data_IF_375431116968
#
_entry.id   IF_375431116968
#
_cell.length_a   1.000
_cell.length_b   1.000
_cell.length_c   1.000
_cell.angle_alpha   90.00
_cell.angle_beta   90.00
_cell.angle_gamma   90.00
#
_symmetry.space_group_name_H-M   'P 1'
#
loop_
_entity.id
_entity.type
_entity.pdbx_description
1 polymer ?
#
# COMPACT_ATOMS: atom_id res chain seq x y z
N UNK A 1 -23.18 -18.51 3.72
CA UNK A 1 -23.08 -17.64 3.50
C UNK A 1 -22.15 -16.55 3.93
N UNK A 2 -20.80 -15.36 3.42
CA UNK A 2 -20.10 -14.56 4.01
C UNK A 2 -20.12 -13.55 2.69
N UNK A 3 -21.39 -12.96 2.65
CA UNK A 3 -20.96 -11.78 1.46
C UNK A 3 -20.97 -10.19 2.34
N UNK A 4 -20.54 -9.87 3.68
CA UNK A 4 -20.97 -8.91 4.54
C UNK A 4 -22.16 -8.50 4.84
N UNK A 5 -22.22 -7.66 5.74
CA UNK A 5 -23.02 -7.35 6.96
C UNK A 5 -23.47 -6.01 6.50
N UNK A 6 -24.54 -5.93 7.18
CA UNK A 6 -25.11 -4.50 7.30
C UNK A 6 -25.82 -4.23 8.27
N UNK A 7 -25.91 -2.89 8.71
CA UNK A 7 -26.05 -2.15 9.89
C UNK A 7 -27.22 -2.96 10.69
N UNK A 8 -27.64 -2.85 11.80
CA UNK A 8 -28.62 -3.20 12.33
C UNK A 8 -29.64 -1.64 12.53
N UNK A 9 -30.50 -1.36 12.28
CA UNK A 9 -30.84 0.34 12.36
C UNK A 9 -32.13 0.28 12.51
N UNK A 10 -33.12 -0.95 12.51
CA UNK A 10 -34.48 -0.59 11.88
C UNK A 10 -34.82 -0.21 13.34
N UNK A 11 -34.95 -0.86 14.25
CA UNK A 11 -35.28 -0.37 15.76
C UNK A 11 -34.97 1.86 16.23
N UNK A 12 -33.50 1.97 15.32
CA UNK A 12 -33.46 3.50 15.40
C UNK A 12 -34.45 4.19 14.09
N UNK A 13 -35.12 3.79 13.43
CA UNK A 13 -35.90 3.99 12.48
C UNK A 13 -37.10 4.64 12.93
N UNK A 14 -37.21 3.03 13.36
CA UNK A 14 -38.62 3.10 14.44
C UNK A 14 -38.92 4.21 15.14
N UNK A 15 -37.62 4.46 16.02
CA UNK A 15 -38.05 5.69 17.03
C UNK A 15 -37.07 6.95 16.34
N UNK A 16 -37.19 6.98 15.24
CA UNK A 16 -36.80 8.59 14.51
C UNK A 16 -35.46 9.00 14.42
N UNK A 17 -34.91 8.11 14.85
CA UNK A 17 -33.41 8.88 14.73
C UNK A 17 -32.74 8.91 13.44
N UNK A 18 -31.78 9.46 13.26
CA UNK A 18 -31.04 9.91 12.31
C UNK A 18 -30.30 8.53 11.63
N UNK A 19 -30.55 7.63 10.54
CA UNK A 19 -29.87 6.92 9.93
C UNK A 19 -29.29 7.29 8.66
N UNK A 20 -27.69 7.08 8.52
CA UNK A 20 -27.23 7.53 7.21
C UNK A 20 -27.12 6.52 5.71
N UNK A 21 -27.00 6.62 4.60
CA UNK A 21 -27.16 6.30 3.83
C UNK A 21 -27.41 5.16 3.35
N UNK A 22 -25.89 4.66 4.44
CA UNK A 22 -25.73 2.89 4.48
C UNK A 22 -25.98 1.96 5.22
N UNK A 23 -27.12 3.24 6.10
CA UNK A 23 -28.20 2.01 7.20
C UNK A 23 -27.26 2.02 8.42
N UNK A 24 -26.30 2.83 8.18
CA UNK A 24 -25.64 3.37 9.82
C UNK A 24 -26.48 4.05 10.82
N UNK A 25 -26.49 4.01 11.69
CA UNK A 25 -27.02 4.92 13.31
C UNK A 25 -26.04 6.36 13.07
N UNK A 26 -26.55 7.60 12.52
CA UNK A 26 -25.55 8.50 12.82
C UNK A 26 -25.29 9.24 14.41
N UNK A 27 -23.73 8.88 14.81
CA UNK A 27 -23.66 9.09 16.09
C UNK A 27 -22.76 10.54 15.20
N UNK A 28 -22.38 11.54 16.99
CA UNK A 28 -21.24 12.61 17.33
C UNK A 28 -20.50 11.76 17.73
N UNK A 29 -19.13 12.78 18.02
CA UNK A 29 -17.73 12.22 18.62
C UNK A 29 -17.55 11.80 19.91
N UNK A 30 -19.30 12.00 20.82
CA UNK A 30 -19.16 11.15 21.93
C UNK A 30 -20.47 9.78 21.81
N UNK A 31 -20.64 9.36 20.84
CA UNK A 31 -21.45 8.00 20.81
C UNK A 31 -23.14 8.31 20.39
N UNK A 32 -23.83 9.84 20.88
CA UNK A 32 -25.11 10.16 20.97
C UNK A 32 -25.23 10.45 19.42
N UNK A 33 -26.68 9.94 19.38
CA UNK A 33 -27.80 9.54 18.47
C UNK A 33 -27.75 10.99 18.17
N UNK A 34 -29.10 11.63 17.20
CA UNK A 34 -30.42 12.39 16.82
C UNK A 34 -30.81 12.81 18.19
N UNK A 35 -31.06 11.63 19.16
CA UNK A 35 -31.91 12.09 20.54
C UNK A 35 -30.70 11.99 21.68
N UNK A 36 -30.20 12.97 22.59
CA UNK A 36 -29.26 13.29 23.08
C UNK A 36 -29.20 12.36 24.34
N UNK A 37 -30.23 11.59 24.70
CA UNK A 37 -30.32 10.33 25.73
C UNK A 37 -29.96 9.10 25.05
N UNK A 38 -30.11 8.72 23.71
CA UNK A 38 -29.79 7.90 22.93
C UNK A 38 -28.49 7.52 22.65
N UNK A 39 -27.53 6.61 23.10
CA UNK A 39 -26.01 6.45 22.50
C UNK A 39 -26.58 5.01 21.20
N UNK A 40 -25.48 4.62 20.56
CA UNK A 40 -24.94 3.97 19.72
C UNK A 40 -23.32 3.82 19.51
N UNK A 41 -22.89 2.86 19.54
CA UNK A 41 -21.89 1.44 19.47
C UNK A 41 -21.83 0.41 18.37
N UNK A 42 -20.79 0.38 17.78
CA UNK A 42 -20.48 -0.61 17.35
C UNK A 42 -20.81 -0.96 15.45
N UNK A 43 -21.10 -2.26 15.18
CA UNK A 43 -21.31 -2.60 13.97
C UNK A 43 -22.53 -1.68 13.66
N UNK A 44 -23.68 -1.29 14.09
CA UNK A 44 -24.68 -0.68 13.45
C UNK A 44 -24.53 0.85 13.74
N UNK A 45 -23.46 1.52 13.63
CA UNK A 45 -23.25 3.28 13.50
C UNK A 45 -22.19 3.61 12.42
N UNK A 46 -22.44 4.79 12.18
CA UNK A 46 -21.70 5.46 11.33
C UNK A 46 -20.97 6.47 11.74
N UNK A 47 -19.33 6.65 11.24
CA UNK A 47 -18.42 7.61 11.80
C UNK A 47 -17.72 7.89 10.92
N UNK A 48 -17.34 8.81 11.20
CA UNK A 48 -16.39 9.58 10.13
C UNK A 48 -15.26 9.16 10.26
N UNK A 49 -15.01 8.47 8.55
CA UNK A 49 -13.77 7.97 8.16
C UNK A 49 -12.31 9.26 7.62
N UNK A 50 -11.35 8.87 8.59
CA UNK A 50 -10.67 10.21 8.94
C UNK A 50 -9.84 10.81 7.89
N UNK A 51 -9.37 9.85 6.96
CA UNK A 51 -8.72 10.31 4.99
C UNK A 51 -9.79 10.90 4.47
N UNK A 52 -10.76 10.42 4.60
CA UNK A 52 -11.95 10.37 3.36
C UNK A 52 -13.00 11.65 3.66
N UNK A 53 -12.87 12.10 4.91
CA UNK A 53 -13.99 12.37 6.09
C UNK A 53 -15.59 12.25 5.63
N UNK A 54 -15.70 10.99 4.73
CA UNK A 54 -17.19 10.42 4.62
C UNK A 54 -17.41 9.63 6.07
N UNK A 55 -18.80 9.35 6.21
CA UNK A 55 -19.38 8.92 6.96
C UNK A 55 -19.33 6.92 6.16
N UNK A 56 -18.93 6.29 7.76
CA UNK A 56 -18.69 4.91 6.98
C UNK A 56 -18.73 3.80 7.85
N UNK A 57 -19.60 2.72 7.70
CA UNK A 57 -20.00 1.84 8.77
C UNK A 57 -18.40 0.79 8.92
N UNK A 58 -17.80 0.58 10.09
CA UNK A 58 -16.69 -0.06 10.24
C UNK A 58 -16.61 -1.24 11.24
N UNK A 59 -17.63 -2.77 10.63
CA UNK A 59 -17.82 -3.59 11.26
C UNK A 59 -16.61 -4.22 12.07
N UNK A 60 -15.96 -3.64 12.75
CA UNK A 60 -14.65 -4.17 13.69
C UNK A 60 -14.62 -4.00 15.23
N UNK A 61 -14.44 -5.20 15.23
CA UNK A 61 -14.80 -5.67 17.12
C UNK A 61 -13.75 -4.76 17.78
N UNK A 62 -12.52 -4.31 17.33
CA UNK A 62 -11.56 -3.66 17.89
C UNK A 62 -11.98 -2.44 18.01
N UNK A 63 -12.44 -1.57 17.22
CA UNK A 63 -13.28 -0.49 16.82
C UNK A 63 -15.01 -0.55 18.00
N UNK A 64 -15.54 -1.29 18.23
CA UNK A 64 -16.78 -1.39 18.91
C UNK A 64 -16.47 -1.15 20.02
N UNK A 65 -15.24 -2.31 20.40
CA UNK A 65 -14.66 -1.94 22.59
C UNK A 65 -14.43 -0.11 22.49
N UNK A 66 -14.22 0.41 21.57
CA UNK A 66 -13.67 1.65 21.80
C UNK A 66 -14.79 2.64 21.83
N UNK A 67 -15.25 2.33 20.64
CA UNK A 67 -16.69 3.42 20.73
C UNK A 67 -17.60 2.97 22.20
N UNK A 68 -17.33 1.50 22.46
CA UNK A 68 -18.27 1.44 23.72
C UNK A 68 -18.17 1.79 25.06
N UNK A 69 -16.73 2.21 24.63
CA UNK A 69 -15.82 2.81 26.32
C UNK A 69 -15.94 4.47 26.13
N UNK A 70 -16.16 4.85 24.90
CA UNK A 70 -16.63 6.64 24.54
C UNK A 70 -18.21 6.81 24.95
N UNK A 71 -19.06 6.08 24.86
CA UNK A 71 -20.35 5.98 25.21
C UNK A 71 -20.52 5.91 26.58
N UNK A 72 -20.19 4.51 27.17
CA UNK A 72 -20.18 4.55 28.82
C UNK A 72 -19.52 5.51 29.32
N UNK A 73 -18.67 6.25 28.46
CA UNK A 73 -17.84 7.61 29.52
C UNK A 73 -18.84 8.55 29.81
N UNK A 74 -19.17 9.01 28.32
CA UNK A 74 -20.22 9.87 28.65
C UNK A 74 -21.57 9.75 29.20
N UNK A 75 -22.09 8.44 28.96
CA UNK A 75 -23.62 8.42 29.92
C UNK A 75 -22.75 9.19 31.58
N UNK A 76 -21.91 8.40 31.73
CA UNK A 76 -21.80 8.60 33.50
C UNK A 76 -21.03 10.25 33.52
N UNK A 77 -21.30 10.53 32.90
CA UNK A 77 -20.93 12.15 33.01
C UNK A 77 -19.49 12.32 32.57
N UNK A 78 -18.84 11.48 32.29
CA UNK A 78 -17.49 12.42 31.57
C UNK A 78 -17.13 12.81 30.28
N UNK A 79 -16.44 13.32 29.73
CA UNK A 79 -16.10 13.83 28.53
C UNK A 79 -14.89 13.48 27.73
N UNK A 80 -15.50 12.47 27.21
CA UNK A 80 -15.04 11.26 26.26
C UNK A 80 -15.39 11.59 24.72
N UNK A 81 -14.26 11.09 23.62
CA UNK A 81 -14.77 11.44 22.44
C UNK A 81 -13.93 10.31 21.21
N UNK A 82 -14.68 9.81 20.41
CA UNK A 82 -14.12 9.23 19.51
C UNK A 82 -14.40 9.87 17.99
N UNK A 83 -12.87 10.73 17.46
CA UNK A 83 -12.96 12.02 16.21
C UNK A 83 -13.73 10.77 15.11
N UNK A 84 -13.20 9.73 14.73
CA UNK A 84 -13.45 8.93 13.98
C UNK A 84 -12.53 7.88 13.64
N UNK A 85 -12.54 6.55 12.44
CA UNK A 85 -11.32 5.97 12.30
C UNK A 85 -11.06 5.86 10.75
N UNK A 86 -9.80 5.16 10.98
CA UNK A 86 -8.91 4.95 9.50
C UNK A 86 -9.11 3.76 8.97
N UNK A 87 -9.83 2.74 9.55
CA UNK A 87 -10.18 1.46 8.94
C UNK A 87 -8.85 0.22 8.73
N UNK A 88 -8.19 0.18 10.23
CA UNK A 88 -7.21 -0.95 10.14
C UNK A 88 -7.56 -2.17 10.29
N UNK A 89 -7.29 -2.93 8.95
CA UNK A 89 -7.26 -4.47 9.62
C UNK A 89 -6.22 -5.14 9.14
N UNK A 90 -6.27 -6.42 9.63
CA UNK A 90 -5.63 -7.77 9.37
C UNK A 90 -6.22 -9.12 9.65
N UNK A 91 -5.52 -10.09 8.43
CA UNK A 91 -6.37 -11.34 7.93
C UNK A 91 -5.30 -12.12 8.10
N UNK A 92 -5.08 -13.35 8.38
CA UNK A 92 -4.14 -14.49 8.17
C UNK A 92 -5.02 -15.37 7.27
N UNK A 93 -4.21 -15.54 6.39
CA UNK A 93 -4.56 -16.21 5.27
C UNK A 93 -3.45 -17.87 4.95
N UNK A 94 -3.61 -18.66 5.08
CA UNK A 94 -2.73 -19.84 5.65
C UNK A 94 -2.03 -19.18 6.53
N UNK A 95 -0.45 -19.71 5.36
CA UNK A 95 0.68 -18.45 5.80
C UNK A 95 1.29 -17.86 5.10
N UNK A 96 0.09 -16.80 4.94
CA UNK A 96 0.02 -15.12 4.78
C UNK A 96 -0.57 -14.43 5.92
N UNK A 97 -0.19 -13.05 6.07
CA UNK A 97 -1.08 -12.05 6.44
C UNK A 97 -0.97 -11.13 5.45
N UNK A 98 -2.29 -10.54 5.46
CA UNK A 98 -2.51 -9.45 4.87
C UNK A 98 -3.59 -8.45 5.44
N UNK A 99 -3.16 -7.08 5.41
CA UNK A 99 -3.39 -6.01 6.28
C UNK A 99 -3.25 -4.73 5.37
N UNK A 100 -4.74 -4.09 5.84
CA UNK A 100 -4.40 -2.53 5.75
C UNK A 100 -4.94 -1.84 6.87
N UNK A 101 -4.52 -0.35 6.29
CA UNK A 101 -5.57 0.89 6.37
C UNK A 101 -5.73 2.08 6.21
N UNK A 102 -6.70 2.66 5.43
CA UNK A 102 -6.76 4.06 5.02
C UNK A 102 -7.01 3.77 3.93
N UNK A 103 -7.04 4.52 3.46
CA UNK A 103 -7.80 3.87 1.22
C UNK A 103 -7.10 3.44 1.03
N UNK A 104 -7.59 2.26 -0.14
CA UNK A 104 -6.79 1.68 -0.96
C UNK A 104 -7.08 2.78 -2.17
N UNK A 105 -5.85 2.86 -3.27
CA UNK A 105 -5.46 3.42 -4.55
C UNK A 105 -6.99 3.78 -5.06
N UNK A 106 -7.46 3.04 -5.31
CA UNK A 106 -8.71 3.00 -6.45
C UNK A 106 -9.73 3.74 -5.93
N UNK A 107 -10.05 3.36 -4.61
CA UNK A 107 -10.67 4.40 -3.59
C UNK A 107 -10.35 5.91 -3.66
N UNK A 108 -9.29 6.21 -3.03
CA UNK A 108 -8.93 7.26 -3.27
C UNK A 108 -8.72 7.97 -4.51
N UNK A 109 -8.33 7.65 -5.28
CA UNK A 109 -8.89 8.14 -7.12
C UNK A 109 -9.77 8.21 -7.15
N UNK A 110 -11.07 7.37 -7.04
CA UNK A 110 -12.70 7.75 -7.11
C UNK A 110 -13.02 8.80 -6.11
N UNK A 111 -12.37 9.26 -4.86
CA UNK A 111 -12.79 10.35 -4.21
C UNK A 111 -12.00 11.84 -4.74
N UNK A 112 -11.13 12.00 -5.68
CA UNK A 112 -10.84 12.86 -6.05
C UNK A 112 -8.86 13.54 -5.73
N UNK A 113 -8.76 12.70 -5.04
CA UNK A 113 -7.38 12.44 -4.47
C UNK A 113 -6.29 12.55 -5.92
N UNK A 114 -5.36 13.34 -5.96
CA UNK A 114 -3.74 12.85 -7.01
C UNK A 114 -3.47 11.74 -6.52
N UNK A 115 -4.37 10.78 -6.03
CA UNK A 115 -3.77 9.53 -5.61
C UNK A 115 -2.97 8.36 -6.36
N UNK A 116 -1.51 8.12 -6.13
CA UNK A 116 -0.38 7.63 -6.42
C UNK A 116 -0.29 6.29 -5.66
N UNK A 117 0.62 5.10 -5.45
CA UNK A 117 0.86 3.68 -4.42
C UNK A 117 2.49 3.83 -4.87
N UNK A 118 3.07 3.99 -4.30
CA UNK A 118 5.00 3.03 -3.67
C UNK A 118 4.68 1.89 -3.31
N UNK A 119 5.05 0.77 -4.02
CA UNK A 119 5.32 -0.58 -3.89
C UNK A 119 6.99 -0.60 -3.22
N UNK A 120 6.99 -1.04 -2.50
CA UNK A 120 8.42 -1.75 -1.85
C UNK A 120 8.26 -3.35 -1.36
N UNK A 121 9.04 -4.07 -1.90
CA UNK A 121 9.25 -5.70 -1.69
C UNK A 121 10.39 -5.60 -0.67
N UNK A 122 10.45 -5.48 0.94
CA UNK A 122 12.21 -5.13 1.90
C UNK A 122 11.79 -6.70 2.92
N UNK A 123 11.98 -6.81 3.64
CA UNK A 123 12.68 -8.11 4.16
C UNK A 123 11.35 -7.88 5.69
N UNK A 124 11.06 -8.07 6.33
CA UNK A 124 10.80 -8.13 7.34
C UNK A 124 11.62 -7.97 9.04
N UNK A 125 12.88 -8.64 8.63
CA UNK A 125 13.56 -8.43 9.82
C UNK A 125 15.54 -8.17 8.55
N UNK A 126 16.31 -8.36 9.47
CA UNK A 126 17.61 -7.95 9.17
C UNK A 126 18.54 -9.43 7.88
N UNK A 127 18.70 -8.84 6.91
CA UNK A 127 18.72 -9.28 5.42
C UNK A 127 19.69 -10.78 6.19
N UNK A 128 20.87 -10.79 7.08
CA UNK A 128 21.31 -11.71 7.30
C UNK A 128 20.78 -12.84 8.76
N UNK A 129 19.71 -12.01 9.06
CA UNK A 129 18.90 -12.69 10.25
C UNK A 129 18.16 -14.20 9.61
N UNK A 130 18.10 -15.50 10.65
CA UNK A 130 17.11 -16.32 9.43
C UNK A 130 15.47 -16.15 10.11
N UNK A 131 14.88 -16.98 9.31
CA UNK A 131 13.14 -16.82 9.35
C UNK A 131 13.01 -15.38 8.81
N UNK A 132 14.00 -14.39 7.99
CA UNK A 132 13.45 -13.04 7.59
C UNK A 132 12.47 -13.72 6.11
N UNK A 133 11.50 -13.08 6.33
CA UNK A 133 10.29 -13.03 5.24
C UNK A 133 10.30 -11.97 4.24
N UNK A 134 9.77 -11.92 2.87
CA UNK A 134 9.69 -10.88 2.22
C UNK A 134 8.11 -10.33 2.36
N UNK A 135 7.84 -9.00 2.99
CA UNK A 135 7.00 -8.32 2.71
C UNK A 135 6.61 -7.33 1.74
N UNK A 136 5.49 -7.30 0.99
CA UNK A 136 4.87 -6.27 0.07
C UNK A 136 4.52 -5.39 0.67
N UNK A 137 4.36 -4.01 0.41
CA UNK A 137 4.05 -2.84 0.94
C UNK A 137 4.03 -1.49 0.59
N UNK A 138 2.92 -1.47 0.00
CA UNK A 138 1.74 -0.34 -0.86
C UNK A 138 1.63 0.89 0.03
N UNK A 139 2.24 2.26 -0.27
CA UNK A 139 1.72 3.13 0.67
C UNK A 139 0.95 4.44 -0.39
N UNK A 140 -0.22 4.21 -0.09
CA UNK A 140 -1.47 5.19 -1.10
C UNK A 140 -0.87 6.79 -0.46
N UNK A 141 -0.88 7.50 -1.39
CA UNK A 141 -0.65 9.08 -1.03
C UNK A 141 -1.00 10.22 -2.31
N UNK A 142 -1.47 11.63 -1.90
CA UNK A 142 -1.40 12.31 -2.32
C UNK A 142 -0.13 12.88 -3.09
N UNK A 143 -0.14 13.02 -4.71
CA UNK A 143 0.97 13.33 -5.10
C UNK A 143 1.45 15.31 -5.16
N UNK A 144 -0.17 15.74 -4.97
CA UNK A 144 -0.12 17.14 -4.51
C UNK A 144 0.24 17.92 -3.08
N UNK A 145 -0.87 17.25 -2.15
CA UNK A 145 -0.45 17.55 -0.44
C UNK A 145 0.39 16.81 0.09
N UNK A 146 0.77 15.64 -0.74
CA UNK A 146 1.75 14.82 0.27
C UNK A 146 1.23 14.14 1.31
N UNK A 147 -0.37 14.06 1.49
CA UNK A 147 -0.59 13.26 2.58
C UNK A 147 -0.88 11.84 2.43
N UNK A 148 -0.57 10.98 3.19
CA UNK A 148 -0.89 9.59 3.46
C UNK A 148 -1.98 9.38 3.73
N UNK A 149 -2.41 8.30 2.84
CA UNK A 149 -3.88 8.10 2.16
C UNK A 149 -3.93 6.90 2.75
N UNK A 150 -3.10 5.89 2.91
CA UNK A 150 -3.29 4.56 3.22
C UNK A 150 -2.14 3.07 2.83
N UNK A 151 -1.82 2.63 3.85
CA UNK A 151 -1.13 1.65 3.61
C UNK A 151 -1.62 0.25 3.37
N UNK A 152 -0.70 -0.62 2.79
CA UNK A 152 -1.71 -1.99 2.57
C UNK A 152 -0.46 -2.36 2.24
N UNK A 153 -0.28 -4.39 2.85
CA UNK A 153 0.69 -5.11 2.46
C UNK A 153 0.34 -6.88 3.08
N UNK A 154 0.94 -7.48 2.09
CA UNK A 154 0.86 -8.94 2.74
C UNK A 154 2.74 -9.28 3.11
N UNK A 155 2.35 -10.85 3.45
CA UNK A 155 3.81 -10.95 4.02
C UNK A 155 3.65 -12.24 4.90
N UNK A 156 4.54 -12.81 5.60
CA UNK A 156 4.56 -14.11 6.46
C UNK A 156 3.28 -14.08 7.27
N UNK A 157 2.90 -15.05 7.96
CA UNK A 157 1.91 -15.08 8.72
C UNK A 157 2.63 -14.47 10.25
N UNK A 158 3.49 -13.15 10.37
CA UNK A 158 4.09 -13.18 11.68
C UNK A 158 3.88 -11.86 11.75
N UNK A 159 4.28 -11.30 13.13
CA UNK A 159 3.57 -9.89 13.37
C UNK A 159 4.64 -9.05 12.64
N UNK A 160 5.24 -9.19 11.76
CA UNK A 160 6.13 -8.12 11.14
C UNK A 160 4.86 -7.29 10.22
N UNK A 161 3.93 -7.71 9.79
CA UNK A 161 2.75 -6.96 9.08
C UNK A 161 1.91 -6.36 9.74
N UNK A 162 1.68 -6.69 10.88
CA UNK A 162 0.80 -5.62 12.03
C UNK A 162 1.63 -4.51 12.56
N UNK A 163 2.88 -4.62 13.07
CA UNK A 163 3.51 -3.27 13.32
C UNK A 163 3.17 -2.87 12.26
N UNK A 164 3.54 -2.87 11.02
CA UNK A 164 3.20 -1.39 10.01
C UNK A 164 2.55 -0.94 10.04
N UNK A 165 1.13 -2.08 9.82
CA UNK A 165 -0.32 -1.43 10.00
C UNK A 165 -0.27 -0.58 10.94
N UNK A 166 -0.25 -1.11 12.48
CA UNK A 166 -0.42 -0.15 13.17
C UNK A 166 0.56 1.50 13.25
N UNK A 167 1.78 1.00 12.99
CA UNK A 167 2.36 2.75 12.76
C UNK A 167 1.42 3.37 11.94
N UNK A 168 1.50 2.78 10.63
CA UNK A 168 0.55 3.31 9.56
C UNK A 168 -0.66 4.08 10.34
N UNK A 169 -1.52 3.46 11.19
CA UNK A 169 -2.54 3.95 11.85
C UNK A 169 -2.19 4.89 12.90
N UNK A 170 -1.86 4.86 13.34
CA UNK A 170 -1.20 6.10 13.98
C UNK A 170 -0.95 7.19 13.47
N UNK A 171 0.43 6.96 12.59
CA UNK A 171 0.57 8.26 11.61
C UNK A 171 -0.70 8.75 10.64
N UNK A 172 -1.36 8.20 10.27
CA UNK A 172 -2.34 8.51 9.03
C UNK A 172 -3.56 9.12 9.97
N UNK A 173 -3.77 8.87 11.30
CA UNK A 173 -4.31 9.34 12.49
C UNK A 173 -3.96 10.46 12.65
N UNK A 174 -2.95 11.15 12.77
CA UNK A 174 -2.33 12.06 13.21
C UNK A 174 -2.19 13.11 12.24
N UNK A 175 -2.83 12.99 10.90
CA UNK A 175 -2.67 13.25 9.51
C UNK A 175 -1.56 13.48 9.08
N UNK A 176 -0.62 12.34 8.94
CA UNK A 176 0.56 12.46 8.29
C UNK A 176 0.82 12.85 7.16
N UNK A 177 1.97 13.10 6.52
CA UNK A 177 2.70 13.28 4.71
C UNK A 177 3.74 12.51 4.75
N UNK A 178 4.20 12.14 3.86
CA UNK A 178 5.66 11.21 3.45
C UNK A 178 6.38 11.52 4.31
N UNK A 179 6.89 12.71 4.20
CA UNK A 179 8.17 12.91 5.30
C UNK A 179 8.38 12.30 6.55
N UNK A 180 6.55 12.45 7.11
CA UNK A 180 6.64 11.81 8.47
C UNK A 180 6.91 10.78 8.69
N UNK A 181 6.34 9.72 7.74
CA UNK A 181 6.85 8.62 7.61
C UNK A 181 8.12 7.99 6.81
N UNK A 182 8.82 8.80 6.57
CA UNK A 182 10.24 8.59 5.38
C UNK A 182 11.21 8.86 6.95
N UNK A 183 10.33 9.80 7.81
CA UNK A 183 11.75 9.45 9.52
C UNK A 183 11.11 9.15 10.66
N UNK A 184 9.71 8.51 10.14
CA UNK A 184 9.17 8.04 11.37
C UNK A 184 10.63 6.72 12.44
N UNK A 185 10.73 7.13 13.87
CA UNK A 185 11.56 5.97 14.16
C UNK A 185 10.56 4.44 14.60
N UNK A 186 11.30 3.82 13.91
CA UNK A 186 10.87 2.57 14.32
C UNK A 186 11.91 1.66 15.20
N UNK A 187 11.36 0.79 15.91
CA UNK A 187 12.36 -0.10 16.43
C UNK A 187 13.08 -1.14 15.88
N UNK A 188 14.24 -0.89 16.31
CA UNK A 188 15.06 -2.29 15.37
C UNK A 188 16.12 -2.67 16.09
N UNK A 189 16.16 -3.92 15.79
CA UNK A 189 16.59 -5.50 16.09
C UNK A 189 17.19 -6.29 15.05
N UNK A 190 18.33 -6.81 14.50
CA UNK A 190 18.40 -7.79 13.68
C UNK A 190 17.15 -8.69 13.80
N UNK A 191 16.61 -9.35 14.72
CA UNK A 191 15.25 -10.39 15.00
C UNK A 191 14.44 -9.75 14.61
N UNK A 192 13.99 -8.32 14.52
CA UNK A 192 12.39 -7.85 14.51
C UNK A 192 12.63 -7.00 13.04
N UNK A 193 13.38 -6.05 13.21
CA UNK A 193 13.27 -5.11 11.86
C UNK A 193 14.62 -5.20 10.94
N UNK A 194 14.86 -4.34 9.89
CA UNK A 194 16.00 -3.88 9.01
C UNK A 194 16.05 -2.28 9.87
N UNK A 195 17.31 -2.20 9.32
CA UNK A 195 17.82 -0.39 9.76
C UNK A 195 17.14 0.73 9.19
N UNK A 196 16.50 0.19 8.02
CA UNK A 196 15.44 0.90 7.18
C UNK A 196 14.40 0.10 7.36
N UNK A 197 13.42 0.66 7.80
CA UNK A 197 12.11 -0.02 8.48
C UNK A 197 11.61 0.01 6.80
N UNK A 198 10.60 -0.75 5.90
CA UNK A 198 9.44 -1.56 5.58
C UNK A 198 8.63 -0.02 5.10
N UNK A 199 7.89 0.65 6.49
CA UNK A 199 7.47 2.03 6.07
C UNK A 199 8.25 2.80 5.65
N UNK A 200 9.32 3.08 6.24
CA UNK A 200 10.36 4.55 5.51
C UNK A 200 10.53 4.30 4.24
N UNK A 201 11.05 2.82 4.30
CA UNK A 201 11.16 2.35 2.41
C UNK A 201 10.59 3.02 1.22
N UNK A 202 9.03 2.27 1.71
CA UNK A 202 8.24 2.84 1.05
C UNK A 202 7.90 4.40 0.77
N UNK A 203 7.93 5.25 2.01
CA UNK A 203 7.57 6.97 2.11
C UNK A 203 8.84 7.31 1.03
N UNK A 204 10.32 6.77 1.20
CA UNK A 204 11.12 6.97 0.16
C UNK A 204 11.08 7.10 -1.39
N UNK A 205 10.00 5.96 -1.59
CA UNK A 205 9.88 5.48 -2.70
C UNK A 205 8.71 6.92 -3.32
N UNK A 206 8.03 7.15 -2.36
CA UNK A 206 6.74 7.62 -3.04
C UNK A 206 7.48 9.19 -2.34
N UNK A 207 8.25 9.58 -2.22
CA UNK A 207 9.37 11.03 -1.92
C UNK A 207 9.37 10.82 -3.44
N UNK A 208 10.56 10.05 -4.17
CA UNK A 208 11.43 10.02 -5.41
C UNK A 208 9.91 9.88 -6.49
N UNK A 209 9.13 9.97 -6.00
CA UNK A 209 7.65 9.52 -7.24
C UNK A 209 7.26 11.08 -7.26
N UNK A 210 7.03 11.86 -5.90
CA UNK A 210 6.78 13.34 -5.95
C UNK A 210 7.80 14.02 -6.43
N UNK A 211 9.02 13.60 -6.51
CA UNK A 211 10.18 14.98 -6.60
C UNK A 211 10.61 14.31 -8.42
N UNK A 212 9.70 13.62 -8.98
CA UNK A 212 9.93 13.43 -10.00
C UNK A 212 11.52 12.26 -10.65
N UNK A 213 11.80 12.04 -9.10
CA UNK A 213 13.52 11.31 -9.61
C UNK A 213 13.23 10.03 -9.74
N UNK A 214 11.75 9.08 -9.75
CA UNK A 214 11.58 7.81 -10.00
C UNK A 214 10.14 8.15 -10.70
N UNK A 215 10.56 7.54 -11.97
CA UNK A 215 9.35 7.06 -12.82
C UNK A 215 8.95 5.85 -12.77
N UNK A 216 7.69 5.37 -12.90
CA UNK A 216 7.36 4.19 -12.47
C UNK A 216 5.92 3.83 -13.83
N UNK A 217 6.35 2.38 -14.25
CA UNK A 217 5.07 2.06 -15.01
C UNK A 217 3.59 1.39 -14.13
N UNK A 218 2.10 1.78 -14.34
CA UNK A 218 1.43 1.14 -13.78
C UNK A 218 1.19 -0.23 -14.27
N UNK A 219 1.16 -1.35 -12.95
CA UNK A 219 1.11 -2.64 -13.02
C UNK A 219 0.32 -3.21 -13.93
N UNK A 220 -0.63 -2.41 -14.26
CA UNK A 220 -2.06 -3.18 -15.02
C UNK A 220 -1.27 -3.37 -16.03
N UNK A 221 -0.46 -1.93 -16.35
CA UNK A 221 -0.36 -1.66 -18.05
C UNK A 221 0.81 -2.48 -18.42
N UNK A 222 1.83 -2.83 -17.18
CA UNK A 222 2.69 -3.71 -17.68
C UNK A 222 2.74 -4.78 -17.18
N UNK A 223 1.66 -5.81 -16.70
CA UNK A 223 0.98 -6.99 -17.11
C UNK A 223 0.10 -7.08 -18.12
N UNK A 224 -0.68 -5.93 -18.80
CA UNK A 224 -0.95 -6.14 -20.24
C UNK A 224 0.00 -6.15 -21.69
N UNK A 225 0.83 -5.14 -21.24
CA UNK A 225 1.99 -5.51 -22.04
C UNK A 225 2.34 -6.62 -22.12
N UNK A 226 2.96 -7.31 -21.36
CA UNK A 226 3.69 -8.70 -21.03
C UNK A 226 2.39 -9.50 -21.58
N UNK A 227 1.35 -10.04 -21.05
CA UNK A 227 -0.05 -10.32 -21.26
C UNK A 227 -0.19 -10.54 -22.84
N UNK A 228 0.56 -9.33 -23.46
CA UNK A 228 0.16 -9.00 -25.39
C UNK A 228 1.26 -7.94 -25.40
N UNK A 229 2.70 -8.45 -25.99
CA UNK A 229 3.76 -7.40 -26.29
C UNK A 229 3.60 -7.07 -27.48
N UNK A 230 2.44 -7.15 -28.41
CA UNK A 230 2.32 -6.99 -29.95
C UNK A 230 1.38 -5.05 -29.57
N UNK A 231 0.94 -5.44 -28.16
CA UNK A 231 -0.01 -4.01 -27.46
C UNK A 231 0.48 -2.99 -27.75
N UNK A 232 1.81 -2.92 -27.59
CA UNK A 232 3.15 -1.76 -27.32
C UNK A 232 4.36 -2.28 -28.23
N UNK A 233 4.54 -1.49 -29.29
CA UNK A 233 5.47 -2.11 -30.02
C UNK A 233 6.95 -1.39 -29.49
N UNK A 234 6.86 -0.20 -29.28
CA UNK A 234 7.99 0.35 -28.58
C UNK A 234 8.50 0.49 -27.30
N UNK A 235 8.61 -0.61 -26.72
CA UNK A 235 9.12 -0.62 -24.97
C UNK A 235 10.49 -1.99 -25.14
N UNK A 236 11.23 -2.05 -24.23
CA UNK A 236 11.96 -3.23 -24.08
C UNK A 236 12.60 -2.97 -22.49
N UNK A 237 12.11 -4.32 -21.65
CA UNK A 237 12.67 -4.73 -20.76
C UNK A 237 13.80 -5.36 -20.54
N UNK A 238 14.47 -4.14 -19.49
CA UNK A 238 16.00 -4.42 -19.13
C UNK A 238 16.33 -5.00 -17.85
N UNK A 239 16.14 -6.30 -18.05
CA UNK A 239 16.67 -6.94 -16.53
C UNK A 239 17.92 -6.65 -15.99
N UNK A 240 17.96 -6.53 -14.41
CA UNK A 240 19.40 -5.68 -14.15
C UNK A 240 19.51 -7.19 -13.29
N UNK A 241 19.03 -8.18 -12.85
CA UNK A 241 18.81 -8.94 -12.09
C UNK A 241 20.07 -9.99 -12.64
N UNK A 242 20.65 -11.32 -11.97
CA UNK A 242 22.01 -12.08 -12.62
C UNK A 242 21.15 -12.73 -13.79
N UNK A 243 22.51 -13.14 -14.73
CA UNK A 243 22.02 -13.64 -15.65
C UNK A 243 21.17 -14.68 -15.84
N UNK A 244 20.82 -15.31 -14.92
CA UNK A 244 20.32 -17.12 -14.68
C UNK A 244 18.91 -16.92 -14.70
N UNK A 245 18.63 -15.80 -13.46
CA UNK A 245 17.83 -15.02 -13.25
C UNK A 245 16.24 -14.38 -14.37
N UNK A 246 17.09 -13.97 -15.66
CA UNK A 246 16.43 -13.61 -17.01
C UNK A 246 16.66 -14.77 -17.96
N UNK A 247 16.96 -15.87 -18.19
CA UNK A 247 17.38 -16.24 -19.38
C UNK A 247 16.11 -17.08 -19.20
N UNK A 248 15.38 -17.40 -18.48
CA UNK A 248 13.66 -18.26 -18.68
C UNK A 248 12.76 -16.82 -19.37
N UNK A 249 13.07 -15.27 -19.14
CA UNK A 249 12.51 -14.59 -19.99
C UNK A 249 13.14 -13.70 -21.26
N UNK A 250 14.12 -14.26 -21.29
CA UNK A 250 14.87 -13.83 -22.82
C UNK A 250 14.61 -15.50 -23.14
N UNK A 251 14.00 -16.65 -22.92
CA UNK A 251 13.81 -17.97 -23.88
C UNK A 251 12.07 -17.43 -24.55
N UNK A 252 11.55 -17.01 -23.38
CA UNK A 252 9.80 -16.81 -23.66
C UNK A 252 9.52 -15.41 -24.30
N UNK A 253 10.34 -14.19 -24.30
CA UNK A 253 9.74 -13.03 -24.97
C UNK A 253 10.88 -12.91 -25.98
N UNK A 254 12.28 -13.29 -26.04
CA UNK A 254 12.84 -13.15 -27.39
C UNK A 254 13.64 -11.63 -27.34
N UNK A 255 13.38 -10.90 -28.62
CA UNK A 255 13.50 -9.46 -28.33
C UNK A 255 13.33 -8.20 -27.68
N UNK A 256 12.08 -8.43 -26.97
CA UNK A 256 10.98 -7.69 -25.89
C UNK A 256 11.91 -7.47 -24.38
N UNK A 257 12.77 -8.72 -24.19
CA UNK A 257 13.42 -8.73 -22.83
C UNK A 257 15.42 -8.83 -23.19
N UNK A 258 15.87 -7.77 -22.39
CA UNK A 258 17.01 -7.50 -22.55
C UNK A 258 17.65 -8.16 -21.36
N UNK A 259 18.39 -9.05 -20.97
CA UNK A 259 19.62 -9.22 -19.91
C UNK A 259 20.86 -8.51 -19.75
N UNK A 260 20.59 -7.20 -18.89
CA UNK A 260 21.85 -6.09 -18.64
C UNK A 260 22.35 -6.11 -16.87
N UNK A 261 22.72 -7.16 -16.85
CA UNK A 261 22.90 -7.08 -14.91
C UNK A 261 23.77 -6.24 -14.50
N UNK A 262 22.88 -5.34 -13.23
CA UNK A 262 23.35 -4.72 -12.42
C UNK A 262 24.72 -3.90 -12.40
N UNK A 263 25.56 -5.18 -12.23
CA UNK A 263 26.97 -4.55 -12.16
C UNK A 263 27.93 -4.29 -13.78
N UNK A 264 27.20 -4.40 -14.48
CA UNK A 264 27.62 -4.11 -15.78
C UNK A 264 27.06 -3.24 -16.51
N UNK A 265 25.55 -2.53 -15.85
CA UNK A 265 24.81 -1.94 -16.54
C UNK A 265 25.46 -0.26 -17.15
N UNK A 266 26.44 0.19 -16.14
CA UNK A 266 27.32 1.19 -16.43
C UNK A 266 28.16 1.31 -17.11
N UNK A 267 29.07 0.04 -17.85
CA UNK A 267 30.02 -0.09 -18.58
C UNK A 267 29.55 -0.23 -19.76
N UNK A 268 28.07 -0.80 -20.25
CA UNK A 268 27.40 -1.32 -21.03
C UNK A 268 26.40 -0.74 -21.88
N UNK A 269 25.98 0.54 -20.66
CA UNK A 269 24.52 1.55 -21.08
C UNK A 269 24.30 1.94 -22.75
N UNK A 270 25.71 2.15 -23.29
CA UNK A 270 25.40 2.22 -24.61
C UNK A 270 25.15 1.56 -25.68
N UNK A 271 24.36 -0.12 -25.18
CA UNK A 271 24.33 -0.89 -25.79
C UNK A 271 22.54 -0.79 -26.21
N UNK A 272 22.04 0.14 -24.97
CA UNK A 272 20.46 0.50 -25.02
C UNK A 272 19.96 1.49 -26.13
N UNK A 273 18.66 0.84 -26.87
CA UNK A 273 17.98 1.65 -27.99
C UNK A 273 17.41 2.81 -26.88
N UNK A 274 17.70 4.24 -27.41
CA UNK A 274 17.45 5.30 -27.06
C UNK A 274 15.56 5.84 -27.59
N UNK A 275 15.40 4.84 -28.60
CA UNK A 275 14.35 5.31 -29.29
C UNK A 275 13.05 4.63 -28.61
N UNK A 276 12.94 3.79 -27.80
CA UNK A 276 12.18 2.75 -26.74
C UNK A 276 12.08 3.28 -25.35
N UNK A 277 10.57 2.84 -24.90
CA UNK A 277 10.66 2.95 -23.64
C UNK A 277 11.51 1.82 -22.82
N UNK A 278 12.65 2.29 -21.83
CA UNK A 278 12.79 1.85 -20.77
C UNK A 278 12.18 0.84 -19.98
N UNK A 279 11.86 -0.63 -19.67
CA UNK A 279 11.25 -1.00 -18.65
C UNK A 279 12.22 -1.84 -17.97
N UNK A 280 12.33 -1.06 -16.63
CA UNK A 280 13.65 -1.85 -15.93
C UNK A 280 13.45 -2.73 -14.97
N UNK A 281 13.37 -3.85 -14.43
CA UNK A 281 13.33 -4.96 -14.20
C UNK A 281 14.20 -5.27 -12.93
N UNK A 282 14.31 -5.58 -12.03
CA UNK A 282 14.55 -6.41 -10.71
C UNK A 282 13.93 -7.21 -10.01
N UNK A 283 14.53 -7.44 -9.04
CA UNK A 283 13.82 -8.27 -7.41
C UNK A 283 13.32 -7.46 -6.79
N UNK A 284 13.36 -5.78 -6.16
CA UNK A 284 12.54 -5.43 -5.33
C UNK A 284 12.40 -4.03 -5.85
N UNK A 285 12.75 -3.90 -7.02
CA UNK A 285 12.74 -2.05 -7.63
C UNK A 285 14.03 -1.22 -7.49
N UNK A 286 14.74 -1.58 -6.06
CA UNK A 286 15.39 -0.81 -5.35
C UNK A 286 16.42 -0.46 -6.57
N UNK A 287 17.21 -1.66 -6.90
CA UNK A 287 18.79 -1.97 -7.97
C UNK A 287 17.50 -0.91 -9.75
N UNK A 288 16.73 -1.12 -9.97
CA UNK A 288 15.98 -0.56 -11.11
C UNK A 288 15.75 1.00 -10.72
N UNK A 289 15.52 1.51 -9.98
CA UNK A 289 15.78 3.01 -9.44
C UNK A 289 17.34 3.77 -9.50
N UNK A 290 18.13 2.89 -8.86
CA UNK A 290 19.47 3.24 -8.93
C UNK A 290 20.02 3.38 -10.38
N UNK A 291 20.06 2.21 -10.99
CA UNK A 291 19.81 2.02 -12.42
C UNK A 291 19.51 3.72 -13.95
N UNK A 292 17.71 3.55 -12.95
CA UNK A 292 17.03 4.86 -13.53
C UNK A 292 17.91 6.31 -13.66
N UNK A 293 18.09 6.68 -12.54
CA UNK A 293 18.76 7.43 -12.08
C UNK A 293 19.99 8.18 -12.97
N UNK A 294 20.91 6.33 -12.59
CA UNK A 294 22.27 6.49 -13.65
C UNK A 294 22.02 6.82 -15.07
N UNK A 295 20.99 6.25 -16.21
CA UNK A 295 20.28 5.97 -17.29
C UNK A 295 20.32 7.81 -17.45
N UNK A 296 18.98 8.38 -16.14
CA UNK A 296 19.00 9.46 -16.54
C UNK A 296 20.09 10.34 -16.78
N UNK A 297 21.23 10.42 -15.64
CA UNK A 297 22.51 11.11 -15.92
C UNK A 297 22.90 11.07 -17.46
N UNK A 298 22.77 10.08 -17.73
CA UNK A 298 23.77 9.58 -18.76
C UNK A 298 22.84 10.18 -20.37
N UNK A 299 21.70 10.61 -20.06
CA UNK A 299 20.81 11.32 -21.05
C UNK A 299 19.57 10.16 -21.69
N UNK A 300 19.69 9.48 -21.26
CA UNK A 300 18.27 8.21 -21.59
C UNK A 300 17.42 8.40 -20.44
N UNK A 301 16.48 9.07 -20.89
CA UNK A 301 15.59 9.07 -19.97
C UNK A 301 14.33 8.99 -20.22
N UNK A 302 13.67 7.91 -21.39
CA UNK A 302 12.68 7.35 -21.49
C UNK A 302 12.62 5.81 -20.80
N UNK A 303 12.37 5.89 -19.93
CA UNK A 303 12.70 5.20 -18.71
C UNK A 303 11.59 4.84 -17.61
N UNK A 304 11.03 3.66 -17.17
CA UNK A 304 9.97 3.60 -16.06
C UNK A 304 10.60 2.22 -15.31
N UNK A 305 10.47 2.33 -14.08
CA UNK A 305 11.08 0.81 -12.93
C UNK A 305 9.27 0.17 -12.69
N UNK A 306 9.61 -0.85 -12.85
CA UNK A 306 8.71 -2.00 -12.49
C UNK A 306 8.33 -1.77 -10.63
N UNK A 307 7.42 -1.15 -10.39
CA UNK A 307 7.40 -1.22 -9.25
C UNK A 307 7.21 -2.25 -8.13
N UNK A 308 7.87 -2.43 -6.72
CA UNK A 308 8.05 -3.68 -5.85
C UNK A 308 8.81 -5.29 -6.68
N UNK A 309 9.42 -4.72 -8.02
CA UNK A 309 10.07 -5.45 -8.84
C UNK A 309 8.98 -6.94 -9.06
N UNK A 310 10.21 -8.26 -9.32
CA UNK A 310 9.77 -9.66 -9.15
C UNK A 310 9.33 -10.21 -8.16
N UNK A 311 9.17 -10.05 -7.05
CA UNK A 311 8.92 -10.15 -5.77
C UNK A 311 7.24 -9.92 -5.82
N UNK A 312 7.31 -8.43 -6.01
CA UNK A 312 5.60 -8.19 -5.93
C UNK A 312 4.64 -8.98 -6.91
N UNK A 313 5.34 -8.93 -8.23
CA UNK A 313 4.83 -9.92 -9.43
C UNK A 313 4.66 -10.99 -9.15
N UNK A 314 5.84 -11.66 -8.54
CA UNK A 314 5.66 -13.17 -7.96
C UNK A 314 4.28 -13.70 -6.93
N UNK A 315 4.38 -12.45 -6.03
CA UNK A 315 3.34 -12.60 -5.58
C UNK A 315 1.85 -12.54 -5.82
N UNK A 316 1.94 -11.67 -6.51
CA UNK A 316 0.93 -11.49 -7.40
C UNK A 316 -0.23 -12.47 -8.21
N UNK A 317 0.83 -13.47 -8.31
CA UNK A 317 0.58 -14.66 -9.08
C UNK A 317 0.07 -14.52 -10.75
N UNK A 318 1.06 -13.67 -11.50
CA UNK A 318 0.80 -12.91 -12.87
C UNK A 318 1.19 -14.34 -13.40
N UNK A 319 0.45 -14.96 -14.48
CA UNK A 319 0.04 -15.71 -15.53
C UNK A 319 1.29 -15.44 -16.70
N UNK A 320 2.12 -14.29 -17.01
CA UNK A 320 2.84 -14.29 -17.93
C UNK A 320 4.63 -14.30 -17.41
N UNK A 321 4.83 -14.72 -15.71
CA UNK A 321 5.87 -14.98 -15.32
C UNK A 321 6.19 -16.80 -16.21
N UNK A 322 7.23 -17.08 -16.71
CA UNK A 322 8.32 -18.16 -16.40
C UNK A 322 7.53 -19.05 -15.51
N UNK A 323 7.34 -20.16 -16.06
CA UNK A 323 6.85 -21.20 -14.98
C UNK A 323 8.19 -21.96 -14.24
N UNK A 324 8.31 -21.95 -12.93
CA UNK A 324 9.32 -22.84 -12.21
C UNK A 324 9.56 -24.43 -12.19
#
# INVERSE_FOLDING_TARGET
MAVGVRPRSELAVAAGLQVGMRGGITVNSRMQTSDPDIYAAGDCVEIPHLVSGKRTVFPLGSLANREGRVAADNIAGMVSELKGAVGSFIVKAFDLAVGCVGLPLATAQAEGFAADISWSSPMDRAHFFPDRGLLNIGLVFDRKSRKVLGLQGAGPANDALSVRIDAAAAAITAGAIIDDIGIIEMAYAPPFNSAIDPVNAAAYIADNLCLGLMRQINLADFNGWMADPSSHPDWLVIDVRHAIEAEPYMAKYGGQWLSLPYDQIRARYGELPVDKQLVIFCNAGSRSFEVQVFLAQCGIKNTVVVPGGFNLLHRMGVGWLPVE
#
